data_IF_909733587105
#
_entry.id   IF_909733587105
#
_cell.length_a   1.000
_cell.length_b   1.000
_cell.length_c   1.000
_cell.angle_alpha   90.00
_cell.angle_beta   90.00
_cell.angle_gamma   90.00
#
_symmetry.space_group_name_H-M   'P 1'
#
loop_
_entity.id
_entity.type
_entity.pdbx_description
1 polymer ?
#
# COMPACT_ATOMS: atom_id res chain seq x y z
N UNK A 1 19.56 -14.48 -8.47
CA UNK A 1 18.59 -13.27 -7.90
C UNK A 1 17.52 -13.02 -9.00
N UNK A 2 16.53 -13.55 -8.88
CA UNK A 2 15.69 -12.92 -10.16
C UNK A 2 15.60 -11.49 -10.54
N UNK A 3 15.68 -11.17 -11.86
CA UNK A 3 15.33 -10.05 -12.31
C UNK A 3 14.21 -9.78 -12.74
N UNK A 4 12.87 -9.88 -11.80
CA UNK A 4 11.47 -9.54 -11.81
C UNK A 4 11.35 -8.55 -10.20
N UNK A 5 10.64 -7.79 -10.59
CA UNK A 5 10.04 -7.06 -8.84
C UNK A 5 9.25 -7.78 -8.64
N UNK A 6 9.37 -8.21 -7.16
CA UNK A 6 8.56 -8.81 -6.26
C UNK A 6 7.53 -7.66 -5.71
N UNK A 7 6.41 -7.40 -5.82
CA UNK A 7 5.55 -6.93 -5.62
C UNK A 7 4.86 -7.20 -4.28
N UNK A 8 5.00 -6.98 -3.27
CA UNK A 8 3.74 -7.06 -1.71
C UNK A 8 2.78 -6.25 -1.81
N UNK A 9 1.80 -7.43 -2.06
CA UNK A 9 0.51 -6.56 -1.40
C UNK A 9 -0.12 -6.04 -0.25
N UNK A 10 -0.11 -5.51 0.62
CA UNK A 10 -0.21 -4.92 1.92
C UNK A 10 -2.08 -4.79 2.26
N UNK A 11 -2.57 -5.73 2.62
CA UNK A 11 -4.03 -5.89 2.54
C UNK A 11 -4.87 -4.81 3.50
N UNK A 12 -5.80 -4.60 3.29
CA UNK A 12 -6.93 -3.52 4.16
C UNK A 12 -7.22 -4.26 5.06
N UNK A 13 -7.81 -4.00 6.57
CA UNK A 13 -8.52 -4.80 7.55
C UNK A 13 -9.05 -6.32 7.45
N UNK A 14 -9.37 -6.21 6.08
CA UNK A 14 -10.27 -7.71 5.56
C UNK A 14 -9.37 -8.99 5.44
N UNK A 15 -8.31 -8.61 5.10
CA UNK A 15 -7.28 -10.02 5.28
C UNK A 15 -7.05 -10.38 3.95
N UNK A 16 -6.63 -11.13 3.17
CA UNK A 16 -6.87 -11.71 1.80
C UNK A 16 -8.23 -11.82 1.04
N UNK A 17 -8.73 -10.72 0.70
CA UNK A 17 -10.02 -10.81 0.10
C UNK A 17 -10.07 -10.80 -1.08
N UNK A 18 -11.44 -10.92 -1.72
CA UNK A 18 -11.83 -10.78 -3.40
C UNK A 18 -10.77 -9.38 -4.03
N UNK A 19 -10.35 -8.27 -3.26
CA UNK A 19 -10.08 -6.81 -3.67
C UNK A 19 -8.43 -7.32 -3.65
N UNK A 20 -8.07 -8.27 -2.86
CA UNK A 20 -6.56 -8.38 -2.97
C UNK A 20 -6.39 -9.16 -3.92
N UNK A 21 -6.80 -10.39 -4.68
CA UNK A 21 -6.84 -11.35 -5.29
C UNK A 21 -7.21 -10.36 -6.46
N UNK A 22 -7.86 -9.70 -7.16
CA UNK A 22 -7.99 -8.37 -8.06
C UNK A 22 -6.79 -7.82 -7.92
N UNK A 23 -5.97 -7.09 -7.13
CA UNK A 23 -5.28 -6.73 -7.28
C UNK A 23 -3.77 -6.86 -7.50
N UNK A 24 -4.05 -8.16 -6.93
CA UNK A 24 -2.55 -9.68 -7.26
C UNK A 24 -2.66 -10.27 -8.92
N UNK A 25 -3.61 -10.33 -9.70
CA UNK A 25 -3.61 -10.76 -10.51
C UNK A 25 -4.04 -9.18 -11.93
N UNK A 26 -3.81 -8.31 -11.18
CA UNK A 26 -3.74 -6.98 -12.08
C UNK A 26 -2.51 -6.50 -12.17
N UNK A 27 -1.45 -7.06 -11.09
CA UNK A 27 -0.07 -6.51 -10.97
C UNK A 27 0.58 -7.80 -11.74
N UNK A 28 0.51 -8.87 -11.84
CA UNK A 28 0.90 -9.76 -12.12
C UNK A 28 1.78 -10.19 -13.62
N UNK A 29 2.89 -10.01 -13.83
CA UNK A 29 3.26 -10.19 -14.93
C UNK A 29 4.46 -11.12 -15.67
N UNK A 30 4.79 -11.00 -16.86
CA UNK A 30 6.43 -11.67 -16.73
C UNK A 30 7.48 -10.53 -16.14
N UNK A 31 7.20 -9.75 -15.67
CA UNK A 31 8.05 -8.62 -15.13
C UNK A 31 8.05 -8.69 -13.61
N UNK A 32 6.69 -9.25 -12.66
CA UNK A 32 6.23 -8.69 -11.89
C UNK A 32 5.61 -10.04 -11.09
N UNK A 33 6.31 -10.66 -10.31
CA UNK A 33 5.92 -11.65 -9.42
C UNK A 33 4.99 -10.78 -7.76
N UNK A 34 3.75 -10.75 -7.86
CA UNK A 34 3.23 -10.45 -6.78
C UNK A 34 2.98 -11.26 -5.43
N UNK A 35 2.88 -10.82 -4.28
CA UNK A 35 2.69 -11.78 -2.89
C UNK A 35 1.97 -10.64 -2.01
N UNK A 36 0.75 -11.49 -1.55
CA UNK A 36 -0.11 -10.76 -0.70
C UNK A 36 -0.36 -11.52 0.65
N UNK A 37 1.10 -11.49 1.53
CA UNK A 37 1.29 -11.86 3.02
C UNK A 37 -0.03 -11.82 3.53
N UNK A 38 -0.61 -13.14 4.62
CA UNK A 38 -1.91 -12.64 5.15
C UNK A 38 -1.34 -12.19 6.73
N UNK A 39 -1.54 -11.13 6.91
CA UNK A 39 -1.39 -10.38 8.37
C UNK A 39 -2.03 -10.91 9.41
N UNK A 40 -3.48 -11.39 9.12
CA UNK A 40 -4.42 -11.90 9.77
C UNK A 40 -4.09 -13.41 10.22
N UNK A 41 -3.19 -13.99 9.86
CA UNK A 41 -3.18 -15.54 10.26
C UNK A 41 -4.27 -16.51 10.17
N UNK A 42 -5.16 -16.05 9.96
CA UNK A 42 -6.52 -16.60 9.41
C UNK A 42 -6.85 -16.94 8.59
N UNK A 43 -7.62 -18.62 8.05
CA UNK A 43 -7.53 -19.08 6.82
C UNK A 43 -8.61 -18.30 5.98
N UNK A 44 -9.77 -17.55 6.53
CA UNK A 44 -10.33 -16.78 5.89
C UNK A 44 -10.21 -15.27 6.15
N UNK A 45 -10.58 -14.34 5.10
CA UNK A 45 -10.89 -12.81 5.10
C UNK A 45 -12.19 -12.36 5.72
N UNK A 46 -12.30 -11.44 6.33
CA UNK A 46 -13.60 -10.63 7.31
C UNK A 46 -14.34 -10.46 5.76
N UNK A 47 -16.24 -10.71 5.90
CA UNK A 47 -16.72 -9.89 4.86
C UNK A 47 -16.88 -8.53 5.26
N UNK A 48 -17.00 -7.77 4.15
CA UNK A 48 -16.74 -6.38 4.07
C UNK A 48 -18.27 -5.86 5.15
N UNK A 49 -19.33 -6.53 5.38
CA UNK A 49 -20.30 -6.43 6.55
C UNK A 49 -19.86 -6.27 7.89
N UNK A 50 -18.64 -7.13 8.00
CA UNK A 50 -18.02 -6.78 9.28
C UNK A 50 -17.06 -6.24 9.74
N UNK A 51 -17.35 -4.91 9.06
CA UNK A 51 -16.19 -3.70 8.95
C UNK A 51 -15.82 -3.39 10.43
N UNK A 52 -16.90 -3.28 11.39
CA UNK A 52 -15.91 -3.38 12.62
C UNK A 52 -15.09 -4.23 13.51
N UNK A 53 -15.82 -5.58 13.07
CA UNK A 53 -14.96 -6.55 13.79
C UNK A 53 -13.84 -6.85 12.85
N UNK A 54 -13.18 -6.43 11.86
CA UNK A 54 -12.17 -6.46 10.95
C UNK A 54 -10.98 -5.65 11.94
N UNK A 55 -11.54 -4.04 11.85
CA UNK A 55 -11.45 -3.14 12.49
C UNK A 55 -10.78 -3.48 13.69
N UNK A 56 -11.42 -4.11 14.68
CA UNK A 56 -11.29 -4.17 16.06
C UNK A 56 -10.18 -5.45 16.15
N UNK A 57 -10.34 -6.57 15.25
CA UNK A 57 -9.26 -7.77 15.28
C UNK A 57 -8.18 -6.97 14.86
N UNK A 58 -7.66 -6.34 13.84
CA UNK A 58 -7.15 -5.79 13.55
C UNK A 58 -5.98 -4.86 14.51
N UNK A 59 -6.30 -3.95 15.07
CA UNK A 59 -6.37 -3.02 16.28
C UNK A 59 -5.75 -3.75 17.49
N UNK A 60 -6.87 -5.27 17.25
CA UNK A 60 -6.19 -5.63 18.95
C UNK A 60 -5.25 -6.53 18.63
N UNK A 61 -4.68 -7.73 17.64
CA UNK A 61 -3.91 -8.44 17.32
C UNK A 61 -2.97 -7.96 16.72
N UNK A 62 -3.03 -7.30 15.67
CA UNK A 62 -2.02 -7.23 14.63
C UNK A 62 -1.36 -5.67 15.03
N UNK A 63 -2.57 -4.47 15.07
CA UNK A 63 -1.88 -2.89 14.77
C UNK A 63 -0.78 -3.06 13.66
N UNK A 64 -0.06 -1.73 14.04
CA UNK A 64 0.69 -1.01 12.54
C UNK A 64 2.24 -1.68 13.11
N UNK A 65 1.98 -1.69 14.31
CA UNK A 65 4.04 -2.24 14.80
C UNK A 65 4.10 -4.04 14.55
N UNK A 66 3.13 -4.58 14.75
CA UNK A 66 3.33 -5.91 14.22
C UNK A 66 2.95 -6.05 13.06
N UNK A 67 2.32 -5.31 12.24
CA UNK A 67 2.09 -4.95 11.16
C UNK A 67 3.25 -5.21 10.02
N UNK A 68 3.84 -4.31 10.50
CA UNK A 68 5.12 -3.34 9.56
C UNK A 68 6.30 -4.58 10.02
N UNK A 69 6.69 -5.65 11.47
CA UNK A 69 7.62 -6.21 11.22
C UNK A 69 6.96 -7.58 10.84
N UNK A 70 5.76 -8.41 10.10
CA UNK A 70 5.47 -8.84 9.70
C UNK A 70 5.86 -8.69 8.12
N UNK A 71 5.57 -7.77 7.37
CA UNK A 71 6.03 -6.87 6.51
C UNK A 71 7.74 -7.47 6.27
N UNK A 72 8.39 -6.91 7.18
CA UNK A 72 9.89 -6.42 7.08
C UNK A 72 10.45 -7.98 7.05
N UNK A 73 9.80 -9.00 7.67
CA UNK A 73 10.66 -10.32 7.86
C UNK A 73 9.76 -10.71 6.19
N UNK A 74 8.86 -10.73 5.74
CA UNK A 74 8.69 -10.96 4.91
C UNK A 74 9.58 -10.13 3.72
N UNK A 75 9.79 -9.26 3.51
CA UNK A 75 11.26 -8.53 3.02
C UNK A 75 12.06 -9.00 2.79
N UNK A 76 13.19 -9.48 4.18
CA UNK A 76 13.97 -10.08 4.27
C UNK A 76 14.35 -11.81 3.86
N UNK A 77 13.14 -12.81 3.50
CA UNK A 77 12.78 -13.87 3.08
C UNK A 77 12.88 -13.43 1.37
N UNK A 78 12.66 -12.67 0.94
CA UNK A 78 12.48 -12.24 -0.65
C UNK A 78 13.67 -11.77 -1.06
N UNK A 79 14.65 -11.44 -0.12
CA UNK A 79 15.85 -10.14 -0.50
C UNK A 79 16.94 -11.47 -1.25
N UNK A 80 16.91 -12.40 -0.54
CA UNK A 80 17.61 -13.43 -1.22
C UNK A 80 17.75 -14.13 -2.41
N UNK A 81 16.33 -13.59 -3.03
CA UNK A 81 15.99 -13.79 -3.64
C UNK A 81 15.65 -13.18 -5.28
N UNK A 82 14.76 -12.17 -4.61
CA UNK A 82 15.13 -10.73 -5.73
C UNK A 82 16.19 -9.73 -5.66
N UNK A 83 16.19 -9.04 -6.53
CA UNK A 83 17.04 -7.71 -6.73
C UNK A 83 16.06 -6.66 -6.44
N UNK A 84 15.01 -6.46 -6.63
CA UNK A 84 13.63 -5.45 -6.97
C UNK A 84 12.72 -5.94 -5.64
N UNK A 85 12.23 -5.44 -5.01
CA UNK A 85 11.48 -5.36 -3.45
C UNK A 85 10.64 -4.07 -3.83
N UNK A 86 9.41 -3.72 -4.27
CA UNK A 86 8.20 -2.75 -3.30
C UNK A 86 7.15 -3.11 -3.07
N UNK A 87 6.50 -2.36 -1.80
CA UNK A 87 5.14 -2.51 -1.47
C UNK A 87 4.19 -1.76 -1.76
N UNK A 88 2.64 -2.36 -1.93
CA UNK A 88 1.34 -1.75 -2.43
C UNK A 88 0.38 -1.57 -1.23
N UNK A 89 0.51 -0.94 -0.59
CA UNK A 89 -0.51 -1.16 0.70
C UNK A 89 -1.81 -0.30 0.38
N UNK A 90 -3.18 -0.77 1.08
CA UNK A 90 -4.16 -0.20 0.41
C UNK A 90 -4.86 0.05 2.37
N UNK A 91 -4.99 0.99 2.43
CA UNK A 91 -5.70 1.58 3.82
C UNK A 91 -4.79 1.10 4.95
N UNK A 92 -5.05 0.17 5.82
CA UNK A 92 -3.82 0.14 7.30
C UNK A 92 -2.59 -0.86 6.12
N UNK A 93 -2.62 -1.75 5.07
CA UNK A 93 -1.44 -1.66 4.67
C UNK A 93 -0.74 -0.44 3.81
N UNK A 94 -1.61 0.30 3.47
CA UNK A 94 -0.58 2.09 2.69
C UNK A 94 -0.07 2.34 4.38
N UNK A 95 -0.78 1.99 5.29
CA UNK A 95 0.26 2.94 7.26
C UNK A 95 1.02 1.86 7.04
N UNK A 96 1.66 0.74 6.74
CA UNK A 96 2.28 -0.20 6.97
C UNK A 96 3.42 -0.29 6.23
N UNK A 97 3.33 0.00 4.94
CA UNK A 97 3.92 0.23 3.64
C UNK A 97 4.86 1.11 3.81
N UNK A 98 4.34 3.02 4.39
CA UNK A 98 4.91 3.64 4.25
C UNK A 98 5.84 3.77 6.18
N UNK A 99 5.32 2.96 7.30
CA UNK A 99 6.00 2.32 8.06
C UNK A 99 7.78 1.55 7.72
N UNK A 100 7.32 0.77 6.60
CA UNK A 100 8.38 0.38 6.04
C UNK A 100 9.72 1.00 4.96
N UNK A 101 9.27 2.27 4.70
CA UNK A 101 9.37 2.65 3.72
C UNK A 101 11.07 3.24 3.91
N UNK A 102 11.50 2.76 5.34
CA UNK A 102 13.30 2.86 5.52
C UNK A 102 13.71 1.96 5.36
N UNK A 103 13.26 0.52 5.25
CA UNK A 103 14.05 -0.39 4.90
C UNK A 103 14.82 -0.80 3.84
N UNK A 104 16.22 -0.84 4.01
CA UNK A 104 17.00 -0.78 2.64
C UNK A 104 16.58 -1.91 1.67
N UNK A 105 16.02 -2.83 1.81
CA UNK A 105 15.88 -3.86 0.84
C UNK A 105 14.94 -3.68 0.12
N UNK A 106 13.68 -2.51 -0.06
CA UNK A 106 12.95 -2.28 -0.60
C UNK A 106 13.05 -0.98 -1.71
N UNK A 107 12.74 -0.89 -2.77
CA UNK A 107 12.90 -0.05 -4.08
C UNK A 107 11.66 0.90 -3.72
N UNK A 108 10.63 0.77 -3.54
CA UNK A 108 9.47 1.83 -3.35
C UNK A 108 8.48 0.94 -2.94
N UNK A 109 7.75 2.67 -2.31
CA UNK A 109 6.66 1.97 -1.48
C UNK A 109 5.24 2.62 -2.59
N UNK A 110 4.01 2.57 -2.24
CA UNK A 110 3.03 2.81 -2.88
C UNK A 110 1.99 2.97 -1.95
N UNK A 111 1.35 3.73 -1.52
CA UNK A 111 -0.10 3.73 -0.14
C UNK A 111 -1.18 4.17 -0.81
N UNK A 112 -2.22 3.51 -0.97
CA UNK A 112 -3.65 3.68 -1.35
C UNK A 112 -4.28 3.99 -0.03
N UNK A 113 -4.95 5.61 0.06
CA UNK A 113 -5.50 5.68 1.03
C UNK A 113 -5.88 5.54 2.28
N UNK A 114 -4.26 5.52 2.83
CA UNK A 114 -3.64 5.46 4.31
C UNK A 114 -3.85 6.51 5.19
N UNK A 115 -5.00 6.58 5.96
CA UNK A 115 -5.44 7.26 6.58
C UNK A 115 -4.36 8.05 8.00
N UNK A 116 -3.86 6.62 8.62
CA UNK A 116 -3.39 6.69 9.89
C UNK A 116 -1.56 6.84 9.43
N UNK A 117 -1.38 7.51 8.34
CA UNK A 117 0.18 8.00 7.98
C UNK A 117 0.23 8.81 8.94
N UNK A 118 -0.92 10.39 8.96
CA UNK A 118 -1.05 11.02 10.08
C UNK A 118 -0.32 11.44 11.21
N UNK A 119 -0.53 9.97 11.95
CA UNK A 119 -0.09 9.86 13.13
C UNK A 119 1.65 9.49 13.01
N UNK A 120 2.13 9.29 11.82
CA UNK A 120 4.03 9.01 11.89
C UNK A 120 4.01 10.21 10.81
N UNK A 121 3.71 11.09 10.64
CA UNK A 121 4.09 12.40 9.90
C UNK A 121 5.61 12.23 10.20
N UNK A 122 6.36 12.10 11.07
CA UNK A 122 7.55 12.11 12.18
C UNK A 122 8.78 11.24 11.31
N UNK A 123 8.18 10.24 10.41
CA UNK A 123 8.93 9.69 9.52
C UNK A 123 9.09 10.08 7.92
N UNK A 124 10.11 9.86 7.74
CA UNK A 124 10.49 10.31 5.95
C UNK A 124 10.73 9.01 5.58
N UNK A 125 9.91 8.83 4.31
CA UNK A 125 11.01 7.53 3.43
C UNK A 125 12.22 8.10 3.13
N UNK A 126 13.17 6.85 2.39
CA UNK A 126 14.21 6.44 2.22
C UNK A 126 14.50 6.05 0.76
N UNK A 127 13.26 5.79 0.46
CA UNK A 127 13.19 4.89 -0.89
C UNK A 127 12.01 5.96 -2.03
N UNK A 128 11.93 5.34 -3.01
CA UNK A 128 10.67 6.19 -3.51
C UNK A 128 9.21 6.07 -3.31
N UNK A 129 8.24 7.01 -3.00
CA UNK A 129 6.91 6.95 -2.71
C UNK A 129 6.20 7.16 -2.96
N UNK A 130 4.88 6.99 -3.68
CA UNK A 130 3.85 7.11 -3.98
C UNK A 130 2.63 7.28 -2.90
N UNK A 131 1.95 8.14 -2.77
CA UNK A 131 0.67 8.41 -1.59
C UNK A 131 0.17 8.36 -2.64
N UNK A 132 -1.82 7.99 -2.97
CA UNK A 132 -2.87 8.11 -3.21
C UNK A 132 -3.44 8.45 -2.71
N UNK A 133 -4.33 9.62 -1.94
CA UNK A 133 -5.23 9.60 -1.16
C UNK A 133 -6.66 10.15 -1.65
N UNK A 134 -7.81 9.61 -1.13
CA UNK A 134 -9.05 10.03 -1.30
C UNK A 134 -9.51 11.77 -1.51
N UNK A 135 -10.41 11.84 -2.27
CA UNK A 135 -10.79 13.63 -1.61
C UNK A 135 -11.43 13.86 -0.37
N UNK A 136 -11.84 12.50 -0.03
CA UNK A 136 -12.82 12.73 1.43
C UNK A 136 -12.30 11.79 2.63
N UNK A 137 -12.11 12.34 3.45
CA UNK A 137 -11.95 11.13 5.00
C UNK A 137 -13.44 11.65 6.11
N UNK A 138 -13.64 10.81 6.51
CA UNK A 138 -15.10 11.22 7.80
C UNK A 138 -14.58 11.79 9.07
N UNK A 139 -13.14 11.63 9.21
CA UNK A 139 -12.44 11.51 10.50
C UNK A 139 -11.30 12.38 10.24
N UNK A 140 -10.85 13.27 9.45
CA UNK A 140 -9.75 14.68 8.99
C UNK A 140 -9.98 15.10 7.88
N UNK A 141 -8.98 16.35 7.69
CA UNK A 141 -8.74 16.91 6.54
C UNK A 141 -7.72 16.15 5.34
N UNK A 142 -8.58 15.90 4.45
CA UNK A 142 -7.03 15.03 3.73
C UNK A 142 -6.40 16.07 2.91
N UNK A 143 -6.93 17.56 2.39
CA UNK A 143 -6.18 18.52 2.05
C UNK A 143 -4.63 18.99 3.06
N UNK A 144 -5.25 19.13 4.40
CA UNK A 144 -4.75 20.07 5.34
C UNK A 144 -3.62 18.74 5.77
N UNK A 145 -3.91 17.52 5.55
CA UNK A 145 -2.67 16.15 5.75
C UNK A 145 -1.74 16.21 4.59
N UNK A 146 -2.37 16.51 3.12
CA UNK A 146 -1.55 15.99 2.31
C UNK A 146 -0.24 17.42 2.51
N UNK A 147 -0.70 18.90 2.82
CA UNK A 147 -0.02 20.00 2.52
C UNK A 147 1.29 19.40 3.81
N UNK A 148 1.10 18.92 5.23
CA UNK A 148 1.72 18.52 6.32
C UNK A 148 3.18 17.62 5.78
N UNK A 149 2.34 16.87 4.65
CA UNK A 149 3.64 16.16 4.19
C UNK A 149 4.37 16.39 3.66
N UNK A 150 3.77 17.35 2.64
CA UNK A 150 4.60 18.03 1.33
C UNK A 150 5.35 19.40 2.01
N UNK A 151 5.00 20.06 3.15
CA UNK A 151 6.14 20.95 4.24
C UNK A 151 7.78 20.27 4.54
N UNK A 152 7.25 18.46 4.36
CA UNK A 152 8.27 17.77 5.22
C UNK A 152 9.72 17.84 3.76
N UNK A 153 9.17 18.58 2.33
CA UNK A 153 9.79 18.83 1.42
C UNK A 153 10.86 17.22 1.03
N UNK A 154 10.50 16.40 1.15
CA UNK A 154 10.96 14.74 0.82
C UNK A 154 11.02 14.59 -0.95
N UNK A 155 11.94 14.51 -1.43
CA UNK A 155 12.35 14.85 -3.11
C UNK A 155 11.69 13.41 -3.57
N UNK A 156 11.71 11.91 -2.77
CA UNK A 156 11.50 11.01 -2.80
C UNK A 156 9.70 10.80 -2.62
N UNK A 157 9.17 11.35 -2.33
CA UNK A 157 7.56 11.72 -2.22
C UNK A 157 6.90 12.40 -2.91
N UNK A 158 6.00 10.98 -3.62
CA UNK A 158 4.88 11.29 -4.61
C UNK A 158 3.30 11.57 -4.14
N UNK A 159 2.22 12.78 -4.17
CA UNK A 159 1.36 12.56 -3.57
C UNK A 159 0.28 13.04 -4.92
N UNK A 160 -1.23 11.90 -4.97
CA UNK A 160 -1.82 12.72 -5.71
C UNK A 160 -3.11 12.30 -4.91
N UNK A 161 -4.27 13.41 -5.23
CA UNK A 161 -5.60 13.68 -4.65
C UNK A 161 -6.43 13.08 -5.24
N UNK A 162 -7.56 12.03 -5.62
CA UNK A 162 -8.14 11.53 -6.26
C UNK A 162 -10.19 11.45 -5.88
N UNK A 163 -10.72 11.73 -6.82
CA UNK A 163 -12.34 11.78 -6.49
C UNK A 163 -12.65 11.09 -6.29
N UNK A 164 -13.09 10.74 -5.19
CA UNK A 164 -13.92 9.66 -3.59
C UNK A 164 -13.42 9.09 -2.34
N UNK A 165 -14.06 8.54 -1.61
CA UNK A 165 -13.58 8.33 -0.41
C UNK A 165 -12.64 7.00 -0.05
N UNK A 166 -12.55 6.66 1.07
CA UNK A 166 -11.68 5.77 1.66
C UNK A 166 -12.49 4.45 0.91
N UNK A 167 -11.41 4.15 0.61
CA UNK A 167 -11.77 2.34 -0.42
C UNK A 167 -12.27 2.60 -1.77
N UNK A 168 -11.93 3.65 -2.34
CA UNK A 168 -12.36 3.92 -3.54
C UNK A 168 -11.89 3.36 -4.73
N UNK A 169 -10.60 2.64 -5.07
CA UNK A 169 -10.41 1.37 -5.61
C UNK A 169 -10.79 0.12 -5.12
N UNK A 170 -11.47 -0.12 -4.36
CA UNK A 170 -11.94 -1.64 -3.90
C UNK A 170 -13.40 -2.00 -4.99
N UNK A 171 -13.60 -2.71 -5.93
CA UNK A 171 -14.76 -2.86 -6.48
C UNK A 171 -15.70 -3.55 -6.39
N UNK A 172 -15.67 -4.19 -4.97
CA UNK A 172 -15.90 -5.14 -4.23
C UNK A 172 -16.77 -4.18 -3.44
N UNK A 173 -16.82 -3.16 -3.26
CA UNK A 173 -17.71 -1.94 -2.10
C UNK A 173 -18.35 -1.04 -3.07
N UNK A 174 -18.96 -0.32 -1.96
CA UNK A 174 -20.23 0.70 -2.35
C UNK A 174 -19.25 2.28 -2.39
N UNK A 175 -18.12 2.04 -2.11
CA UNK A 175 -16.89 2.81 -2.27
C UNK A 175 -16.47 3.02 -3.50
N UNK A 176 -16.36 2.25 -4.27
CA UNK A 176 -15.90 1.94 -5.28
C UNK A 176 -15.82 2.73 -6.37
N UNK A 177 -15.51 3.85 -7.19
CA UNK A 177 -15.05 4.96 -8.06
C UNK A 177 -14.26 4.06 -9.43
N UNK A 178 -15.13 3.73 -10.38
CA UNK A 178 -14.07 3.36 -11.99
C UNK A 178 -13.55 4.56 -12.30
N UNK A 179 -13.72 5.84 -12.64
CA UNK A 179 -13.30 6.40 -12.93
C UNK A 179 -11.26 6.65 -12.29
N UNK A 180 -11.76 7.29 -11.09
CA UNK A 180 -10.61 7.37 -10.03
C UNK A 180 -9.84 6.18 -10.27
N UNK A 181 -10.63 5.32 -10.06
CA UNK A 181 -9.48 3.52 -10.13
C UNK A 181 -8.29 3.64 -11.44
N UNK A 182 -9.48 3.93 -12.37
CA UNK A 182 -8.36 4.11 -13.96
C UNK A 182 -7.02 5.01 -13.94
N UNK A 183 -8.07 6.26 -13.07
CA UNK A 183 -6.59 7.19 -13.10
C UNK A 183 -5.47 6.87 -12.01
N UNK A 184 -5.90 6.19 -10.83
CA UNK A 184 -5.13 6.05 -9.82
C UNK A 184 -3.99 4.73 -10.52
N UNK A 185 -3.92 3.97 -11.34
CA UNK A 185 -3.68 2.80 -12.10
C UNK A 185 -2.43 3.42 -12.94
N UNK A 186 -3.22 4.33 -13.65
CA UNK A 186 -2.26 4.74 -14.62
C UNK A 186 -0.73 5.56 -13.96
N UNK A 187 -1.37 6.06 -12.70
CA UNK A 187 -0.17 6.63 -11.87
C UNK A 187 0.69 5.55 -11.34
N UNK A 188 -0.12 4.19 -10.73
CA UNK A 188 0.92 2.94 -10.53
C UNK A 188 1.50 2.95 -11.68
N UNK A 189 1.14 2.55 -12.55
CA UNK A 189 1.72 1.79 -13.68
C UNK A 189 2.83 3.20 -14.43
N UNK A 190 2.95 4.08 -14.05
CA UNK A 190 3.67 5.16 -14.24
C UNK A 190 5.00 5.01 -13.56
N UNK A 191 4.85 4.99 -12.11
CA UNK A 191 5.56 4.34 -11.01
C UNK A 191 6.18 3.63 -11.00
N UNK A 192 5.71 2.37 -11.44
CA UNK A 192 6.23 1.13 -11.46
C UNK A 192 7.47 1.21 -12.48
N UNK A 193 6.86 1.12 -13.76
CA UNK A 193 7.75 1.64 -14.96
C UNK A 193 9.15 2.56 -14.86
N UNK A 194 8.70 3.88 -13.96
CA UNK A 194 10.06 4.61 -13.19
C UNK A 194 10.65 3.76 -12.79
N UNK A 195 10.36 3.07 -11.78
CA UNK A 195 11.31 2.71 -10.64
C UNK A 195 11.76 1.21 -10.36
N UNK A 196 11.47 0.26 -11.73
CA UNK A 196 11.76 -0.71 -12.09
C UNK A 196 12.85 -0.86 -13.27
N UNK A 197 12.49 0.21 -14.57
CA UNK A 197 12.96 0.01 -15.36
C UNK A 197 14.71 0.78 -15.63
N UNK A 198 14.78 1.78 -14.26
CA UNK A 198 15.57 3.13 -14.30
C UNK A 198 17.03 2.18 -13.63
N UNK A 199 17.08 0.99 -12.92
CA UNK A 199 17.66 -0.35 -12.26
C UNK A 199 18.50 -1.24 -13.43
N UNK A 200 17.78 -1.21 -14.69
CA UNK A 200 18.39 -2.39 -15.94
C UNK A 200 19.53 -1.50 -16.69
N UNK A 201 19.56 0.31 -17.03
CA UNK A 201 20.21 0.54 -17.71
C UNK A 201 21.46 1.22 -16.95
#
# INVERSE_FOLDING_TARGET
MKKKLALIAVHEIYGVNDHMHHVTDHFTSSHIDVFCPNLLQSQHAFPYSDEEKAYHFFMNHIGFEDGKKQIEKFITSLSSSYTHIGLIGFSVGATISWLCSNNPNIDFIIGCYGSRIRDYIHMKPTCATLLIFPEKEASFSVSSFIQTLQQQKNPLLEIHQLHGEHGFLNPYTEKYNGHSTKQAYNVIDSFLVKNTLIKEM
#
